data_IF_719504256569
#
_entry.id   IF_719504256569
#
_cell.length_a   1.000
_cell.length_b   1.000
_cell.length_c   1.000
_cell.angle_alpha   90.00
_cell.angle_beta   90.00
_cell.angle_gamma   90.00
#
_symmetry.space_group_name_H-M   'P 1'
#
loop_
_entity.id
_entity.type
_entity.pdbx_description
1 polymer ?
#
# COMPACT_ATOMS: atom_id res chain seq x y z
N UNK A 1 -8.73 13.17 -5.35
CA UNK A 1 -7.61 14.13 -5.56
C UNK A 1 -6.16 13.75 -3.79
N UNK A 2 -6.70 14.42 -2.40
CA UNK A 2 -6.71 14.19 -1.26
C UNK A 2 -5.74 12.24 -1.37
N UNK A 3 -6.56 11.61 -1.50
CA UNK A 3 -5.83 9.84 -1.82
C UNK A 3 -4.61 9.79 -2.83
N UNK A 4 -4.66 10.37 -3.61
CA UNK A 4 -3.60 10.51 -4.75
C UNK A 4 -2.10 10.98 -3.95
N UNK A 5 -2.42 11.77 -3.60
CA UNK A 5 -1.47 12.95 -3.03
C UNK A 5 -0.28 12.13 -2.21
N UNK A 6 -0.45 11.08 -1.41
CA UNK A 6 0.80 10.23 -0.85
C UNK A 6 1.89 9.81 -1.68
N UNK A 7 1.40 9.40 -3.35
CA UNK A 7 2.43 8.41 -4.18
C UNK A 7 2.80 9.71 -5.45
N UNK A 8 2.24 11.37 -5.30
CA UNK A 8 2.80 12.12 -6.26
C UNK A 8 4.57 12.17 -6.33
N UNK A 9 4.98 12.39 -5.23
CA UNK A 9 6.62 12.67 -5.42
C UNK A 9 7.13 11.30 -5.79
N UNK A 10 6.46 9.92 -5.17
CA UNK A 10 7.11 8.78 -5.39
C UNK A 10 7.25 8.60 -7.26
N UNK A 11 5.89 8.61 -7.79
CA UNK A 11 6.04 8.81 -9.53
C UNK A 11 6.68 9.82 -10.17
N UNK A 12 6.84 10.71 -9.55
CA UNK A 12 8.01 11.88 -10.05
C UNK A 12 9.35 11.29 -9.46
N UNK A 13 9.71 10.46 -9.11
CA UNK A 13 10.93 9.33 -8.72
C UNK A 13 11.47 9.81 -7.67
N UNK A 14 10.79 10.12 -6.37
CA UNK A 14 11.47 9.91 -5.46
C UNK A 14 12.36 8.79 -4.59
N UNK A 15 11.38 7.64 -5.01
CA UNK A 15 11.47 6.06 -4.87
C UNK A 15 13.31 5.87 -4.97
N UNK A 16 13.14 6.44 -6.26
CA UNK A 16 14.24 6.13 -7.34
C UNK A 16 15.66 7.10 -6.16
N UNK A 17 15.60 8.35 -5.74
CA UNK A 17 16.12 9.00 -5.05
C UNK A 17 16.47 8.29 -3.79
N UNK A 18 15.50 7.38 -3.19
CA UNK A 18 15.36 6.69 -1.95
C UNK A 18 16.19 5.56 -1.80
N UNK A 19 16.09 5.03 -2.77
CA UNK A 19 17.36 3.50 -3.28
C UNK A 19 18.65 4.46 -3.18
N UNK A 20 19.21 5.64 -3.79
CA UNK A 20 20.42 5.81 -3.93
C UNK A 20 20.57 6.30 -2.89
N UNK A 21 19.94 7.05 -1.71
CA UNK A 21 19.77 7.63 -0.54
C UNK A 21 20.11 6.02 0.41
N UNK A 22 19.72 5.42 0.87
CA UNK A 22 19.80 3.77 1.16
C UNK A 22 21.25 3.59 1.16
N UNK A 23 21.76 3.14 -0.09
CA UNK A 23 22.95 2.71 -0.77
C UNK A 23 24.26 3.19 -0.42
N UNK A 24 24.12 5.04 -0.45
CA UNK A 24 25.14 5.86 -0.15
C UNK A 24 25.03 5.93 1.65
N UNK A 25 24.12 6.34 1.98
CA UNK A 25 23.96 6.81 3.52
C UNK A 25 23.62 5.20 4.68
N UNK A 26 23.55 4.30 3.82
CA UNK A 26 22.69 3.40 4.65
C UNK A 26 21.86 3.26 5.74
N UNK A 27 21.17 1.97 6.13
CA UNK A 27 20.09 2.24 7.30
C UNK A 27 19.99 3.48 7.85
N UNK A 28 20.85 3.66 8.72
CA UNK A 28 20.57 4.50 9.93
C UNK A 28 20.27 5.88 9.52
N UNK A 29 21.03 6.53 8.09
CA UNK A 29 20.68 7.58 7.98
C UNK A 29 19.38 7.46 6.90
N UNK A 30 18.99 6.90 6.20
CA UNK A 30 17.60 6.45 5.40
C UNK A 30 16.51 6.27 6.56
N UNK A 31 16.41 5.16 7.46
CA UNK A 31 15.67 5.30 8.63
C UNK A 31 15.42 6.09 9.23
N UNK A 32 16.18 7.10 9.58
CA UNK A 32 15.88 8.35 10.55
C UNK A 32 15.11 9.64 9.74
N UNK A 33 15.75 9.64 8.75
CA UNK A 33 15.40 10.28 7.55
C UNK A 33 13.49 9.83 6.95
N UNK A 34 13.18 8.51 6.64
CA UNK A 34 11.98 8.37 6.72
C UNK A 34 11.21 8.61 7.54
N UNK A 35 11.47 8.44 8.79
CA UNK A 35 10.83 8.67 10.18
C UNK A 35 10.37 9.81 10.42
N UNK A 36 11.19 10.72 9.97
CA UNK A 36 11.52 12.06 9.99
C UNK A 36 10.11 12.56 9.64
N UNK A 37 10.66 11.90 7.91
CA UNK A 37 9.44 12.51 7.05
C UNK A 37 7.71 12.30 7.44
N UNK A 38 7.96 10.64 7.30
CA UNK A 38 6.21 10.30 8.18
C UNK A 38 6.00 11.11 8.91
N UNK A 39 6.92 11.55 10.29
CA UNK A 39 6.50 12.34 11.12
C UNK A 39 5.83 13.79 10.98
N UNK A 40 6.79 14.86 9.77
CA UNK A 40 6.48 16.26 9.57
C UNK A 40 5.21 15.91 8.62
N UNK A 41 5.02 14.71 8.06
CA UNK A 41 3.97 14.88 6.90
C UNK A 41 2.54 14.61 7.71
N UNK A 42 2.44 13.91 8.82
CA UNK A 42 1.38 13.74 9.75
C UNK A 42 1.10 14.70 10.37
N UNK A 43 2.00 15.74 11.13
CA UNK A 43 2.66 16.89 11.77
C UNK A 43 1.42 18.33 11.23
N UNK A 44 2.10 17.83 9.67
CA UNK A 44 1.23 18.66 8.77
C UNK A 44 -0.53 18.74 8.71
N UNK A 45 -0.87 17.52 8.33
CA UNK A 45 -1.57 17.18 7.74
C UNK A 45 -2.76 17.14 9.29
N UNK A 46 -2.17 17.03 10.44
CA UNK A 46 -2.44 17.40 12.18
C UNK A 46 -3.08 18.43 12.33
N UNK A 47 -1.77 19.48 11.76
CA UNK A 47 -2.33 21.45 11.66
C UNK A 47 -3.56 21.49 10.72
N UNK A 48 -3.09 21.07 9.45
CA UNK A 48 -4.51 21.33 8.71
C UNK A 48 -6.40 20.94 9.14
N UNK A 49 -6.01 20.05 9.99
CA UNK A 49 -7.41 19.68 10.43
C UNK A 49 -7.27 19.97 11.51
N UNK A 50 -6.80 20.99 12.86
CA UNK A 50 -6.78 21.40 14.10
C UNK A 50 -7.75 22.86 13.90
N UNK A 51 -8.05 23.01 15.14
CA UNK A 51 -8.75 24.39 15.42
C UNK A 51 -7.99 25.91 15.25
N UNK A 52 -6.28 25.36 15.60
CA UNK A 52 -5.34 26.46 14.97
C UNK A 52 -5.20 26.91 13.54
N UNK A 53 -5.60 26.19 12.93
CA UNK A 53 -5.69 26.44 10.97
C UNK A 53 -6.92 26.72 10.88
N UNK A 54 -8.08 26.56 11.33
CA UNK A 54 -9.31 27.35 10.97
C UNK A 54 -9.27 28.78 11.32
N UNK A 55 -9.54 29.57 10.48
CA UNK A 55 -9.47 31.21 10.98
C UNK A 55 -8.14 31.52 10.58
N UNK A 56 -6.91 30.67 10.05
CA UNK A 56 -5.44 31.60 10.29
C UNK A 56 -5.69 31.69 8.93
N UNK A 57 -4.28 32.84 8.70
CA UNK A 57 -3.67 34.24 7.24
C UNK A 57 -3.48 32.86 6.59
N UNK A 58 -3.11 31.60 6.87
CA UNK A 58 -2.72 30.37 6.12
C UNK A 58 -3.77 29.59 5.37
N UNK A 59 -5.10 29.43 6.10
CA UNK A 59 -6.26 29.17 5.30
C UNK A 59 -6.48 30.19 4.27
N UNK A 60 -7.00 31.25 4.98
CA UNK A 60 -6.96 32.16 3.95
C UNK A 60 -6.34 32.14 2.60
N UNK A 61 -5.31 32.48 2.75
CA UNK A 61 -4.40 32.24 1.57
C UNK A 61 -4.72 31.23 1.09
N UNK A 62 -4.29 29.91 1.34
CA UNK A 62 -4.79 28.72 0.76
C UNK A 62 -6.12 28.33 -0.04
N UNK A 63 -7.46 29.39 0.74
CA UNK A 63 -8.25 29.29 0.28
C UNK A 63 -8.73 30.20 -1.42
N UNK A 64 -7.36 31.22 -1.23
CA UNK A 64 -7.32 32.59 -2.52
C UNK A 64 -7.35 31.55 -3.77
N UNK A 65 -6.56 30.20 -3.64
CA UNK A 65 -6.44 30.02 -5.43
C UNK A 65 -6.63 28.40 -5.48
N UNK A 66 -7.31 27.72 -6.16
CA UNK A 66 -7.95 26.52 -6.19
C UNK A 66 -9.46 26.41 -5.66
N UNK A 67 -10.00 27.31 -5.47
CA UNK A 67 -11.22 27.26 -4.65
C UNK A 67 -12.14 26.15 -4.41
N UNK A 68 -12.61 25.48 -5.21
CA UNK A 68 -13.01 23.85 -5.36
C UNK A 68 -12.59 22.79 -4.41
N UNK A 69 -11.16 23.09 -4.02
CA UNK A 69 -10.30 22.37 -3.03
C UNK A 69 -10.05 22.93 -1.82
N UNK A 70 -10.77 22.61 -0.27
CA UNK A 70 -10.20 23.80 0.79
C UNK A 70 -8.98 23.75 0.90
N UNK A 71 -8.99 24.46 1.88
CA UNK A 71 -7.49 25.23 2.14
C UNK A 71 -6.60 24.02 3.28
N UNK A 72 -7.73 23.66 4.14
CA UNK A 72 -7.40 22.22 4.60
C UNK A 72 -6.92 21.09 4.06
N UNK A 73 -7.62 20.90 3.22
CA UNK A 73 -7.47 19.80 2.21
C UNK A 73 -5.99 20.06 1.67
N UNK A 74 -6.08 20.95 1.04
CA UNK A 74 -4.27 21.13 0.42
C UNK A 74 -3.30 20.98 1.16
N UNK A 75 -3.57 21.35 2.66
CA UNK A 75 -2.22 21.59 3.52
C UNK A 75 -2.28 19.92 4.23
N UNK A 76 -3.35 19.09 4.45
CA UNK A 76 -3.41 17.62 4.39
C UNK A 76 -2.90 17.12 3.17
N UNK A 77 -3.09 17.20 2.20
CA UNK A 77 -2.53 16.58 0.61
C UNK A 77 -0.95 16.84 1.13
N UNK A 78 -0.49 18.03 1.49
CA UNK A 78 1.12 18.60 1.51
C UNK A 78 1.66 17.31 1.92
N UNK A 79 0.92 17.32 3.43
CA UNK A 79 1.61 16.45 4.56
C UNK A 79 1.25 15.19 3.92
N UNK A 80 0.45 14.66 3.37
CA UNK A 80 0.21 13.13 3.13
C UNK A 80 1.54 12.87 1.51
N UNK A 81 1.68 14.12 0.82
CA UNK A 81 2.71 13.93 -0.12
C UNK A 81 3.87 13.63 0.39
N UNK A 82 4.58 14.19 1.55
CA UNK A 82 5.61 14.22 2.27
C UNK A 82 5.73 12.64 3.13
N UNK A 83 4.31 12.48 3.27
CA UNK A 83 4.53 11.35 4.53
C UNK A 83 4.38 10.05 3.45
N UNK A 84 4.15 10.11 2.09
CA UNK A 84 3.96 9.28 1.45
C UNK A 84 5.52 8.54 0.95
N UNK A 85 6.57 9.60 0.73
CA UNK A 85 8.01 9.73 0.89
C UNK A 85 8.34 8.80 1.69
N UNK A 86 8.09 9.50 2.82
CA UNK A 86 8.89 8.30 4.24
C UNK A 86 8.72 7.19 4.55
N UNK A 87 7.20 6.89 4.19
CA UNK A 87 6.22 5.87 3.81
C UNK A 87 7.17 4.65 3.08
N UNK A 88 7.68 4.67 1.36
CA UNK A 88 7.96 4.33 0.77
C UNK A 88 9.91 3.75 1.11
N UNK A 89 10.39 5.56 1.90
CA UNK A 89 11.61 5.19 2.03
C UNK A 89 11.96 3.99 2.89
N UNK A 90 10.76 3.94 4.30
CA UNK A 90 10.69 3.09 5.17
C UNK A 90 10.99 1.63 4.81
N UNK A 91 9.67 1.38 4.31
CA UNK A 91 9.80 -0.05 3.37
C UNK A 91 11.01 -0.58 2.98
N UNK A 92 11.56 0.16 1.42
CA UNK A 92 13.23 -0.38 1.68
C UNK A 92 14.11 -0.33 2.58
N UNK A 93 14.04 0.46 3.44
CA UNK A 93 15.21 0.08 4.61
C UNK A 93 15.12 -0.48 5.81
N UNK A 94 13.76 -1.09 5.99
CA UNK A 94 12.83 -2.04 7.25
C UNK A 94 13.51 -3.15 6.62
N UNK A 95 13.24 -3.71 5.10
CA UNK A 95 13.99 -4.97 4.47
C UNK A 95 15.30 -4.91 4.08
N UNK A 96 15.95 -4.05 4.18
CA UNK A 96 17.73 -3.82 4.29
C UNK A 96 17.99 -4.00 5.82
N UNK A 97 17.34 -3.79 6.86
CA UNK A 97 17.65 -3.56 7.74
C UNK A 97 17.62 -5.22 8.65
N UNK A 98 16.23 -5.57 8.14
CA UNK A 98 16.12 -7.35 8.69
C UNK A 98 17.23 -8.22 8.02
N UNK A 99 17.67 -7.88 6.98
CA UNK A 99 18.71 -8.80 5.59
C UNK A 99 19.72 -8.77 6.67
N UNK A 100 20.06 -7.55 7.73
CA UNK A 100 21.72 -7.29 8.06
C UNK A 100 21.25 -8.04 8.60
N UNK A 101 20.33 -8.03 10.19
CA UNK A 101 20.37 -8.33 11.35
C UNK A 101 20.20 -9.71 11.74
N UNK A 102 19.25 -10.26 10.17
CA UNK A 102 19.07 -11.82 10.32
C UNK A 102 19.59 -12.58 9.44
N UNK A 103 20.94 -12.15 8.54
CA UNK A 103 21.96 -12.71 7.99
C UNK A 103 22.56 -14.10 8.01
N UNK A 104 22.06 -15.16 7.72
CA UNK A 104 22.71 -16.58 8.19
C UNK A 104 21.35 -17.00 9.18
N UNK A 105 20.78 -16.33 9.47
CA UNK A 105 19.53 -16.38 10.65
C UNK A 105 17.88 -16.51 10.36
N UNK A 106 17.11 -16.61 11.28
CA UNK A 106 16.04 -16.86 11.03
C UNK A 106 15.26 -15.38 9.93
N UNK A 107 15.71 -15.07 8.89
CA UNK A 107 15.51 -14.27 8.17
C UNK A 107 14.20 -14.22 7.75
N UNK A 108 13.71 -15.25 7.17
CA UNK A 108 12.13 -15.59 6.85
C UNK A 108 11.25 -15.69 7.85
N UNK A 109 11.70 -15.79 9.21
CA UNK A 109 10.60 -15.21 10.39
C UNK A 109 10.73 -13.77 10.41
N UNK A 110 11.43 -13.23 10.73
CA UNK A 110 11.59 -11.76 10.93
C UNK A 110 10.96 -11.01 9.83
N UNK A 111 10.52 -11.10 8.47
CA UNK A 111 10.01 -11.22 7.32
C UNK A 111 8.81 -10.90 7.55
N UNK A 112 8.29 -12.29 7.65
CA UNK A 112 7.01 -13.08 8.35
C UNK A 112 6.66 -12.12 9.23
N UNK A 113 7.14 -11.73 10.36
CA UNK A 113 6.62 -11.03 11.71
C UNK A 113 6.37 -9.61 11.19
N UNK A 114 7.66 -8.89 10.04
CA UNK A 114 7.34 -7.66 9.92
C UNK A 114 5.74 -7.22 9.30
N UNK A 115 5.31 -8.33 8.23
CA UNK A 115 4.79 -8.02 7.84
C UNK A 115 3.09 -8.48 8.52
N UNK A 116 3.20 -9.49 9.02
CA UNK A 116 2.09 -9.79 10.36
C UNK A 116 1.59 -8.14 11.41
N UNK A 117 2.76 -7.77 11.72
CA UNK A 117 2.45 -6.47 12.63
C UNK A 117 1.86 -5.64 12.14
N UNK A 118 2.57 -5.67 10.46
CA UNK A 118 1.86 -4.28 9.51
C UNK A 118 0.27 -4.98 9.23
N UNK A 119 0.35 -6.11 9.06
CA UNK A 119 -1.81 -5.77 8.91
C UNK A 119 -2.32 -5.82 10.56
N UNK A 120 -1.60 -6.40 11.40
CA UNK A 120 -1.97 -5.90 13.04
C UNK A 120 -2.57 -4.14 12.91
N UNK A 121 -1.55 -4.06 12.24
CA UNK A 121 -1.71 -2.09 12.35
C UNK A 121 -2.97 -1.92 11.81
N UNK A 122 -3.08 -2.04 10.24
CA UNK A 122 -3.67 -1.74 9.72
C UNK A 122 -5.51 -2.25 10.29
N UNK A 123 -5.38 -3.25 11.25
CA UNK A 123 -6.95 -3.74 11.79
C UNK A 123 -7.36 -2.68 12.99
N UNK A 124 -5.89 -2.28 13.41
CA UNK A 124 -6.30 -1.70 14.60
C UNK A 124 -6.32 -0.28 14.19
N UNK A 125 -6.28 0.70 12.74
CA UNK A 125 -6.41 1.80 12.56
C UNK A 125 -7.92 1.29 12.15
N UNK A 126 -9.04 0.46 12.35
CA UNK A 126 -10.07 0.32 11.28
C UNK A 126 -10.93 -0.17 12.55
N UNK A 127 -10.40 0.07 14.11
CA UNK A 127 -11.18 -0.12 15.26
C UNK A 127 -10.74 0.84 16.20
N UNK A 128 -9.42 1.75 16.32
CA UNK A 128 -9.05 2.93 16.65
C UNK A 128 -9.81 3.74 16.47
N UNK A 129 -9.38 4.10 15.23
CA UNK A 129 -9.68 5.52 14.19
C UNK A 129 -11.56 6.23 14.52
N UNK A 130 -11.81 5.12 14.30
CA UNK A 130 -13.33 5.30 14.16
C UNK A 130 -13.85 5.55 15.75
N UNK A 131 -13.15 5.20 16.79
CA UNK A 131 -13.76 5.18 18.15
C UNK A 131 -13.43 6.22 18.50
N UNK A 132 -12.28 6.51 18.06
CA UNK A 132 -11.82 8.17 18.67
C UNK A 132 -12.04 9.38 17.85
N UNK A 133 -12.52 8.96 16.66
CA UNK A 133 -13.71 9.48 16.43
C UNK A 133 -15.03 10.86 16.80
N UNK A 134 -15.32 9.35 17.00
CA UNK A 134 -16.48 9.39 17.90
C UNK A 134 -17.43 9.63 19.26
N UNK A 135 -15.62 10.24 19.72
CA UNK A 135 -15.66 10.38 21.31
C UNK A 135 -16.33 12.08 21.42
N UNK A 136 -17.18 12.19 22.22
CA UNK A 136 -17.74 13.58 22.51
C UNK A 136 -16.70 14.66 22.79
N UNK A 137 -16.97 16.14 22.17
CA UNK A 137 -17.38 15.84 21.25
C UNK A 137 -16.68 15.77 19.79
N UNK A 138 -17.59 14.50 19.11
CA UNK A 138 -17.01 14.14 17.34
C UNK A 138 -15.91 15.21 16.86
N UNK A 139 -14.67 15.08 16.55
CA UNK A 139 -13.80 15.35 15.56
C UNK A 139 -13.00 14.13 15.27
N UNK A 140 -12.28 14.54 13.96
CA UNK A 140 -11.17 13.69 13.18
C UNK A 140 -10.04 14.06 14.14
N UNK A 141 -9.94 15.05 14.35
CA UNK A 141 -8.92 15.98 15.04
C UNK A 141 -7.99 14.59 15.99
N UNK A 142 -8.80 14.00 16.85
CA UNK A 142 -7.94 13.00 17.58
C UNK A 142 -7.64 12.12 17.16
N UNK A 143 -8.07 10.91 16.31
CA UNK A 143 -7.51 10.21 15.61
C UNK A 143 -6.05 10.27 14.92
N UNK A 144 -6.20 11.80 14.11
CA UNK A 144 -4.67 11.97 13.15
C UNK A 144 -3.74 12.22 14.18
N UNK A 145 -4.11 13.01 15.89
CA UNK A 145 -3.48 13.62 16.68
C UNK A 145 -2.62 11.98 17.01
N UNK A 146 -3.40 10.88 17.08
CA UNK A 146 -2.95 10.02 18.03
C UNK A 146 -1.94 9.02 16.76
N UNK A 147 -2.04 9.39 15.41
CA UNK A 147 -1.27 8.55 14.67
C UNK A 147 -0.24 9.14 14.38
N UNK A 148 -0.03 10.76 14.69
CA UNK A 148 0.81 11.81 14.61
C UNK A 148 1.92 11.30 15.58
N UNK A 149 1.07 11.06 17.13
CA UNK A 149 2.21 10.63 18.43
C UNK A 149 2.84 9.44 18.58
N UNK A 150 2.15 8.31 17.52
CA UNK A 150 2.72 7.14 17.27
C UNK A 150 4.28 7.20 16.33
N UNK A 151 3.90 8.06 15.24
CA UNK A 151 4.98 8.34 14.27
C UNK A 151 5.92 8.96 15.15
N UNK A 152 5.79 9.74 16.14
CA UNK A 152 6.87 10.35 16.72
C UNK A 152 7.38 8.97 18.00
N UNK A 153 6.73 8.21 18.38
CA UNK A 153 7.51 7.52 19.22
C UNK A 153 8.26 6.60 18.39
N UNK A 154 7.60 6.12 16.85
CA UNK A 154 8.51 5.81 16.08
C UNK A 154 9.97 5.95 15.26
N UNK A 155 9.59 7.45 15.70
CA UNK A 155 10.92 8.13 15.10
C UNK A 155 11.85 7.68 16.48
N UNK A 156 11.61 8.33 17.83
CA UNK A 156 12.37 7.86 18.66
C UNK A 156 13.05 6.70 18.82
N UNK A 157 11.90 5.62 18.53
CA UNK A 157 12.81 4.27 18.61
C UNK A 157 13.73 4.11 17.51
N UNK A 158 13.15 4.42 15.97
CA UNK A 158 14.28 4.45 15.30
C UNK A 158 15.69 4.63 15.78
N UNK A 159 15.64 6.30 16.13
CA UNK A 159 16.91 6.89 16.72
C UNK A 159 17.74 5.92 17.61
N UNK A 160 16.79 5.31 18.82
CA UNK A 160 17.27 4.37 19.35
C UNK A 160 18.15 3.11 18.83
N UNK A 161 17.70 2.62 18.01
CA UNK A 161 17.93 1.57 16.69
C UNK A 161 19.45 1.93 16.55
N UNK A 162 19.42 3.45 15.99
CA UNK A 162 21.17 3.76 15.30
C UNK A 162 21.54 3.03 16.03
N UNK A 163 21.26 3.86 17.88
CA UNK A 163 22.70 3.35 18.78
C UNK A 163 22.85 1.81 18.72
N UNK A 164 21.96 1.11 18.36
CA UNK A 164 22.12 -0.27 19.05
C UNK A 164 22.58 -1.17 17.47
N UNK A 165 22.31 -0.02 16.30
CA UNK A 165 23.15 -1.02 14.90
C UNK A 165 24.72 -0.57 14.84
N UNK A 166 25.06 0.46 15.26
CA UNK A 166 26.24 1.19 15.62
C UNK A 166 27.27 0.27 16.60
N UNK A 167 26.38 -0.36 17.60
CA UNK A 167 26.84 -1.55 18.53
C UNK A 167 27.46 -2.66 17.57
N UNK A 168 26.51 -3.01 17.24
CA UNK A 168 26.63 -4.30 15.82
C UNK A 168 27.70 -4.49 15.15
N UNK A 169 27.63 -2.94 14.51
CA UNK A 169 28.94 -3.17 13.63
C UNK A 169 30.14 -3.10 14.17
N UNK A 170 30.32 -2.85 15.22
CA UNK A 170 31.76 -2.55 16.22
C UNK A 170 32.01 -3.95 16.46
N UNK A 171 30.80 -4.59 17.10
CA UNK A 171 30.83 -5.90 17.50
C UNK A 171 31.57 -6.89 16.42
N UNK A 172 31.05 -6.84 14.85
CA UNK A 172 31.50 -7.42 13.65
C UNK A 172 32.62 -7.11 12.79
N UNK A 173 32.96 -5.57 13.68
CA UNK A 173 34.48 -5.19 13.25
C UNK A 173 34.07 -5.04 11.38
N UNK A 174 32.29 -4.36 11.65
CA UNK A 174 32.46 -3.72 10.29
C UNK A 174 32.87 -2.47 10.30
N UNK A 175 33.12 -1.72 9.05
CA UNK A 175 33.38 -0.57 8.81
C UNK A 175 32.02 0.44 8.52
N UNK A 176 31.96 1.97 9.02
CA UNK A 176 31.56 2.55 9.24
C UNK A 176 30.33 2.92 8.64
N UNK A 177 30.14 1.93 7.60
CA UNK A 177 29.22 2.17 6.13
C UNK A 177 28.53 0.69 6.20
N UNK A 178 28.83 -0.11 7.23
CA UNK A 178 28.35 -1.45 6.91
C UNK A 178 28.38 -2.20 5.79
N UNK A 179 29.63 -2.16 5.13
CA UNK A 179 29.60 -2.85 3.94
C UNK A 179 29.92 -4.12 3.62
N UNK A 180 28.40 -4.37 3.29
CA UNK A 180 28.07 -6.12 2.47
C UNK A 180 27.82 -5.72 0.80
N UNK A 181 29.05 -5.29 0.04
CA UNK A 181 29.25 -5.26 -1.14
C UNK A 181 29.22 -6.06 -2.36
N UNK A 182 27.65 -6.67 -2.03
CA UNK A 182 27.44 -7.72 -3.14
C UNK A 182 25.52 -7.36 -3.16
N UNK A 183 25.48 -6.54 -3.03
CA UNK A 183 23.95 -6.13 -3.34
C UNK A 183 24.00 -5.51 -4.65
N UNK A 184 23.90 -5.62 -6.04
CA UNK A 184 24.27 -5.26 -7.24
C UNK A 184 23.47 -3.70 -7.43
N UNK A 185 23.88 -2.72 -7.64
CA UNK A 185 23.28 -1.12 -7.30
C UNK A 185 22.85 -1.27 -8.78
N UNK A 186 21.63 -0.57 -8.61
CA UNK A 186 20.61 0.07 -9.82
C UNK A 186 21.37 0.76 -10.54
N UNK A 187 21.55 0.15 -11.64
CA UNK A 187 22.36 1.03 -13.16
C UNK A 187 21.41 1.13 -14.24
N UNK A 188 21.57 2.51 -14.47
CA UNK A 188 20.22 2.99 -15.62
C UNK A 188 21.00 2.30 -17.04
N UNK A 189 21.77 1.82 -17.51
CA UNK A 189 22.01 0.68 -18.47
C UNK A 189 21.34 -0.26 -18.26
N UNK A 190 20.62 -0.71 -17.09
CA UNK A 190 20.18 -2.49 -17.14
C UNK A 190 19.03 -1.97 -17.41
N UNK A 191 17.98 -0.81 -17.36
CA UNK A 191 17.02 -0.57 -18.15
C UNK A 191 16.47 -0.80 -19.64
N UNK A 192 17.50 -0.76 -20.38
CA UNK A 192 17.04 -1.49 -21.99
C UNK A 192 16.40 -2.93 -21.73
N UNK A 193 17.30 -3.70 -20.98
CA UNK A 193 17.29 -4.66 -20.90
C UNK A 193 15.96 -5.48 -20.25
N UNK A 194 15.66 -4.17 -18.95
CA UNK A 194 14.52 -5.08 -18.28
C UNK A 194 12.92 -4.75 -19.37
N UNK A 195 13.29 -3.42 -19.62
CA UNK A 195 11.90 -2.97 -20.53
C UNK A 195 11.44 -3.89 -21.71
N UNK A 196 12.90 -4.74 -22.22
CA UNK A 196 12.97 -5.28 -23.50
C UNK A 196 12.23 -6.93 -22.95
N UNK A 197 12.08 -6.99 -21.90
CA UNK A 197 11.40 -8.29 -21.35
C UNK A 197 9.72 -7.90 -21.54
N UNK A 198 8.97 -9.01 -22.22
CA UNK A 198 7.86 -9.04 -22.39
C UNK A 198 7.01 -9.61 -20.82
N UNK A 199 7.96 -10.88 -20.45
CA UNK A 199 7.40 -10.95 -19.30
C UNK A 199 7.37 -9.95 -18.00
N UNK A 200 8.57 -9.39 -17.84
CA UNK A 200 8.65 -8.18 -16.92
C UNK A 200 7.47 -7.38 -16.87
N UNK A 201 6.62 -6.62 -18.25
CA UNK A 201 5.63 -5.92 -18.27
C UNK A 201 4.26 -6.63 -18.07
N UNK A 202 4.40 -7.97 -18.11
CA UNK A 202 2.93 -8.59 -17.34
C UNK A 202 3.29 -8.98 -16.18
N UNK A 203 4.04 -9.24 -15.42
CA UNK A 203 4.22 -8.97 -13.99
C UNK A 203 4.14 -7.82 -13.25
N UNK A 204 4.53 -6.58 -13.82
CA UNK A 204 4.57 -5.28 -13.73
C UNK A 204 3.38 -4.40 -13.82
N UNK A 205 2.55 -5.17 -14.96
CA UNK A 205 1.13 -4.60 -15.09
C UNK A 205 0.09 -5.74 -13.99
N UNK A 206 0.50 -6.66 -13.79
CA UNK A 206 -0.20 -7.64 -12.64
C UNK A 206 -0.17 -6.79 -11.13
N UNK A 207 1.31 -6.20 -11.29
CA UNK A 207 1.13 -5.48 -9.93
C UNK A 207 0.39 -4.41 -9.68
N UNK A 208 0.50 -4.01 -10.90
CA UNK A 208 -0.49 -2.41 -10.93
C UNK A 208 -1.83 -2.63 -10.35
N UNK A 209 -2.16 -3.22 -10.86
CA UNK A 209 -4.28 -3.80 -11.19
C UNK A 209 -4.26 -4.54 -10.27
N UNK A 210 -3.78 -5.11 -9.33
CA UNK A 210 -4.01 -6.16 -8.02
C UNK A 210 -3.78 -4.61 -6.64
N UNK A 211 -2.70 -4.42 -7.15
CA UNK A 211 -2.52 -3.07 -5.67
C UNK A 211 -3.50 -2.02 -5.95
N UNK A 212 -3.81 -1.67 -7.32
CA UNK A 212 -5.20 -0.10 -7.30
C UNK A 212 -6.02 -0.94 -7.24
N UNK A 213 -6.55 -2.08 -7.65
CA UNK A 213 -8.13 -2.35 -6.68
C UNK A 213 -8.15 -2.52 -5.57
N UNK A 214 -6.99 -2.91 -4.96
CA UNK A 214 -7.16 -3.31 -3.37
C UNK A 214 -6.88 -2.08 -2.53
N UNK A 215 -5.95 -0.95 -2.74
CA UNK A 215 -5.42 -0.03 -2.01
C UNK A 215 -6.44 1.53 -2.06
N UNK A 216 -6.67 1.47 -3.06
CA UNK A 216 -7.25 2.46 -3.18
C UNK A 216 -8.60 2.59 -2.83
N UNK A 217 -9.10 0.88 -3.01
CA UNK A 217 -10.58 0.28 -2.11
C UNK A 217 -10.68 0.56 -0.57
N UNK A 218 -9.79 0.25 -0.42
CA UNK A 218 -9.60 -0.04 1.35
C UNK A 218 -10.15 1.46 1.64
N UNK A 219 -9.43 2.86 0.68
CA UNK A 219 -9.92 4.19 1.57
C UNK A 219 -11.09 4.53 0.85
N UNK A 220 -12.52 3.64 0.41
CA UNK A 220 -13.17 3.76 0.08
C UNK A 220 -14.36 2.98 0.42
N UNK A 221 -13.85 2.02 1.07
CA UNK A 221 -14.25 0.62 1.36
C UNK A 221 -15.44 0.71 2.90
N UNK A 222 -15.00 1.73 4.22
CA UNK A 222 -16.30 1.73 4.63
C UNK A 222 -17.47 2.53 4.44
N UNK A 223 -16.76 3.78 3.62
CA UNK A 223 -18.43 4.39 2.86
C UNK A 223 -19.02 3.36 1.99
N UNK A 224 -18.59 2.92 1.63
CA UNK A 224 -19.14 2.02 0.54
C UNK A 224 -20.08 0.89 1.08
N UNK A 225 -19.64 0.33 2.58
CA UNK A 225 -20.75 -0.33 3.48
C UNK A 225 -21.64 0.20 4.03
N UNK A 226 -21.45 1.34 4.58
CA UNK A 226 -22.05 2.78 4.78
C UNK A 226 -23.17 2.76 4.09
N UNK A 227 -23.19 3.15 2.80
CA UNK A 227 -23.97 3.18 1.62
C UNK A 227 -25.10 2.49 1.49
N UNK A 228 -24.16 1.22 0.97
CA UNK A 228 -24.66 -0.06 0.25
C UNK A 228 -25.64 -1.04 1.56
N UNK A 229 -25.06 -1.09 3.28
CA UNK A 229 -25.98 -1.43 3.85
C UNK A 229 -26.76 -0.85 4.95
N UNK A 230 -26.79 0.55 5.05
CA UNK A 230 -27.14 1.90 5.49
C UNK A 230 -27.07 1.58 6.96
N UNK A 231 -25.98 1.02 7.26
CA UNK A 231 -25.55 1.23 8.74
C UNK A 231 -24.21 2.36 9.03
N UNK A 232 -23.92 2.38 10.12
CA UNK A 232 -23.33 3.05 11.02
C UNK A 232 -22.01 3.21 10.11
N UNK A 233 -20.63 4.10 10.09
CA UNK A 233 -19.74 4.52 9.59
C UNK A 233 -18.59 3.28 10.91
N UNK A 234 -19.29 3.44 12.24
CA UNK A 234 -18.23 2.34 13.11
C UNK A 234 -18.86 0.96 12.61
N UNK A 235 -19.73 0.38 12.29
CA UNK A 235 -20.21 -0.73 12.18
C UNK A 235 -19.68 -1.53 10.75
N UNK A 236 -19.41 -0.43 9.50
CA UNK A 236 -19.00 -0.19 8.14
C UNK A 236 -17.01 -0.47 8.60
N UNK A 237 -16.91 0.39 9.57
CA UNK A 237 -15.39 -0.12 9.54
C UNK A 237 -14.97 -1.23 10.36
N UNK A 238 -15.68 -1.73 11.33
CA UNK A 238 -15.93 -2.84 12.53
C UNK A 238 -15.87 -4.61 11.21
N UNK A 239 -16.97 -4.54 10.18
CA UNK A 239 -16.67 -5.22 9.11
C UNK A 239 -15.48 -5.03 8.12
N UNK A 240 -15.00 -4.20 7.62
CA UNK A 240 -13.66 -3.67 6.89
C UNK A 240 -12.76 -3.93 7.64
N UNK A 241 -12.28 -4.51 9.04
CA UNK A 241 -11.32 -4.28 9.96
C UNK A 241 -10.65 -5.83 9.49
N UNK A 242 -11.86 -7.01 9.38
CA UNK A 242 -11.17 -8.29 8.93
C UNK A 242 -10.89 -8.47 7.75
N UNK A 243 -10.77 -7.41 6.25
CA UNK A 243 -9.80 -7.90 5.45
C UNK A 243 -8.44 -8.40 5.69
N UNK A 244 -7.76 -7.51 6.34
CA UNK A 244 -6.28 -7.72 6.71
C UNK A 244 -6.04 -8.80 7.39
N UNK A 245 -6.77 -9.17 8.12
CA UNK A 245 -6.91 -10.39 9.52
C UNK A 245 -7.05 -11.44 8.66
N UNK A 246 -8.17 -11.02 7.93
CA UNK A 246 -7.87 -12.80 6.94
C UNK A 246 -6.83 -12.95 5.58
N UNK A 247 -6.57 -11.78 5.19
CA UNK A 247 -4.53 -12.03 4.65
C UNK A 247 -3.98 -12.32 5.32
N UNK A 248 -3.62 -12.29 6.84
CA UNK A 248 -2.49 -12.41 7.58
C UNK A 248 -2.19 -13.81 7.87
N UNK A 249 -3.58 -14.56 8.35
CA UNK A 249 -4.04 -15.69 8.56
C UNK A 249 -3.93 -16.64 7.44
N UNK A 250 -4.23 -16.20 5.85
CA UNK A 250 -3.55 -17.08 4.69
C UNK A 250 -2.42 -16.82 4.04
N UNK A 251 -1.97 -15.81 4.17
CA UNK A 251 -0.83 -15.95 3.38
C UNK A 251 0.41 -17.02 3.29
N UNK A 252 0.49 -17.04 4.85
CA UNK A 252 1.56 -18.19 4.88
C UNK A 252 1.23 -19.59 4.74
N UNK A 253 -0.09 -19.96 4.78
CA UNK A 253 -0.15 -21.45 4.26
C UNK A 253 0.08 -20.72 3.02
N UNK A 254 -0.63 -20.34 1.99
CA UNK A 254 -0.79 -19.98 0.51
C UNK A 254 0.90 -20.02 0.43
N UNK A 255 1.93 -19.08 0.52
CA UNK A 255 3.06 -19.41 0.53
C UNK A 255 3.65 -21.16 0.96
N UNK A 256 3.41 -21.28 2.06
CA UNK A 256 4.25 -23.05 2.10
C UNK A 256 3.49 -23.48 0.76
N UNK A 257 2.28 -23.86 0.53
CA UNK A 257 1.30 -24.70 -0.27
C UNK A 257 2.59 -23.80 -1.93
N UNK A 258 2.99 -22.72 -2.44
CA UNK A 258 3.29 -22.71 -3.61
C UNK A 258 4.35 -22.97 -3.18
N UNK A 259 5.33 -22.97 -2.63
CA UNK A 259 6.82 -23.89 -2.13
C UNK A 259 6.87 -25.31 -2.47
N UNK A 260 5.60 -25.76 -2.45
CA UNK A 260 5.86 -27.22 -2.61
C UNK A 260 5.19 -27.72 -3.98
N UNK A 261 4.42 -26.83 -4.22
CA UNK A 261 3.47 -27.59 -5.75
C UNK A 261 3.88 -26.51 -7.13
N UNK A 262 4.07 -25.06 -6.42
CA UNK A 262 4.71 -24.63 -7.68
C UNK A 262 3.11 -23.68 -7.82
N UNK A 263 2.60 -23.49 -9.22
CA UNK A 263 1.37 -22.70 -9.69
C UNK A 263 1.05 -21.88 -9.36
N UNK A 264 2.40 -20.96 -9.34
CA UNK A 264 2.01 -19.56 -8.83
C UNK A 264 1.29 -18.52 -10.35
N UNK A 265 1.71 -18.90 -11.27
CA UNK A 265 0.76 -18.18 -12.46
C UNK A 265 -0.95 -18.54 -12.15
N UNK A 266 -0.91 -19.87 -11.76
CA UNK A 266 -2.48 -20.23 -11.57
C UNK A 266 -3.38 -19.70 -10.54
N UNK A 267 -2.22 -19.66 -9.46
CA UNK A 267 -2.94 -18.77 -8.14
C UNK A 267 -3.20 -17.66 -8.46
N UNK A 268 -2.50 -16.72 -9.20
CA UNK A 268 -2.49 -14.92 -9.65
C UNK A 268 -3.96 -15.41 -10.52
N UNK A 269 -4.28 -16.00 -11.05
CA UNK A 269 -5.32 -15.92 -11.79
C UNK A 269 -6.62 -16.47 -10.87
N UNK A 270 -6.42 -17.22 -10.27
CA UNK A 270 -7.29 -17.53 -9.13
C UNK A 270 -7.94 -16.14 -8.26
N UNK A 271 -6.66 -15.55 -7.62
CA UNK A 271 -6.78 -14.41 -7.04
C UNK A 271 -7.73 -13.30 -8.05
N UNK A 272 -7.27 -13.22 -9.06
CA UNK A 272 -8.16 -12.12 -10.16
C UNK A 272 -9.55 -12.44 -10.04
N UNK A 273 -9.58 -13.85 -10.43
CA UNK A 273 -11.06 -14.35 -10.22
C UNK A 273 -11.74 -13.91 -8.87
N UNK A 274 -11.07 -14.31 -7.82
CA UNK A 274 -11.82 -13.59 -6.57
C UNK A 274 -12.07 -12.19 -6.33
N UNK A 275 -11.70 -11.46 -6.80
CA UNK A 275 -11.16 -10.16 -6.54
C UNK A 275 -12.37 -9.38 -7.67
N UNK A 276 -12.73 -9.83 -8.96
CA UNK A 276 -13.47 -9.67 -9.65
C UNK A 276 -14.86 -10.22 -8.96
N UNK A 277 -15.08 -11.00 -8.21
CA UNK A 277 -16.55 -11.30 -7.87
C UNK A 277 -16.55 -10.89 -6.66
N UNK A 278 -15.67 -10.20 -5.83
CA UNK A 278 -16.00 -9.76 -4.75
C UNK A 278 -16.07 -8.18 -5.00
N UNK A 279 -15.71 -7.79 -6.02
CA UNK A 279 -16.25 -6.42 -6.24
C UNK A 279 -17.34 -5.86 -7.35
N UNK A 280 -17.71 -7.62 -7.69
CA UNK A 280 -19.12 -7.51 -8.63
C UNK A 280 -20.27 -7.67 -7.42
N UNK A 281 -19.50 -8.02 -6.32
CA UNK A 281 -20.84 -8.74 -4.88
C UNK A 281 -20.94 -7.14 -4.54
N UNK A 282 -20.30 -6.14 -4.58
CA UNK A 282 -20.08 -5.16 -3.77
C UNK A 282 -21.11 -3.78 -4.90
N UNK A 283 -20.88 -4.19 -5.94
CA UNK A 283 -21.59 -3.57 -7.01
C UNK A 283 -23.15 -3.81 -7.38
N UNK A 284 -23.31 -5.15 -7.56
CA UNK A 284 -24.68 -5.22 -7.82
C UNK A 284 -25.35 -6.12 -6.45
N UNK A 285 -24.98 -7.35 -5.99
CA UNK A 285 -25.24 -7.90 -4.98
C UNK A 285 -25.86 -7.65 -3.62
N UNK A 286 -24.97 -6.53 -3.21
CA UNK A 286 -24.97 -5.61 -1.72
C UNK A 286 -26.08 -4.87 -1.65
N UNK A 287 -25.95 -3.75 -2.51
CA UNK A 287 -27.23 -2.76 -2.77
C UNK A 287 -28.59 -3.63 -2.96
N UNK A 288 -28.63 -4.56 -3.77
CA UNK A 288 -29.82 -5.12 -3.82
C UNK A 288 -30.33 -6.12 -2.82
N UNK A 289 -29.11 -6.33 -1.84
CA UNK A 289 -29.86 -7.26 -0.77
C UNK A 289 -28.60 -7.04 0.29
N UNK A 290 -28.93 -5.67 0.90
CA UNK A 290 -28.26 -5.62 2.37
C UNK A 290 -27.96 -6.63 3.16
N UNK A 291 -26.91 -7.17 3.25
CA UNK A 291 -26.54 -8.31 4.02
C UNK A 291 -25.02 -8.08 4.75
N UNK A 292 -25.56 -7.72 5.82
CA UNK A 292 -23.74 -7.91 6.68
C UNK A 292 -23.04 -9.49 6.49
N UNK A 293 -23.87 -10.44 6.57
CA UNK A 293 -23.65 -11.93 6.09
C UNK A 293 -22.80 -12.13 5.00
N UNK A 294 -23.37 -11.06 3.49
CA UNK A 294 -22.80 -10.93 2.52
C UNK A 294 -21.36 -9.94 2.07
N UNK A 295 -21.48 -9.11 3.13
CA UNK A 295 -19.94 -7.90 3.65
C UNK A 295 -19.37 -8.78 3.83
N UNK A 296 -19.27 -9.42 4.92
CA UNK A 296 -18.13 -10.15 5.88
C UNK A 296 -17.71 -11.32 4.75
N UNK A 297 -18.27 -12.04 4.44
CA UNK A 297 -18.00 -12.84 3.05
C UNK A 297 -17.13 -12.57 2.11
N UNK A 298 -17.85 -11.43 1.28
CA UNK A 298 -17.00 -10.80 0.19
C UNK A 298 -15.56 -9.76 1.18
N UNK A 299 -15.59 -9.17 1.93
CA UNK A 299 -14.30 -8.67 2.64
C UNK A 299 -13.52 -9.88 2.81
N UNK A 300 -13.74 -10.83 3.60
CA UNK A 300 -12.75 -12.05 3.73
C UNK A 300 -12.14 -12.79 2.37
N UNK A 301 -12.75 -12.99 2.21
CA UNK A 301 -12.64 -13.52 0.07
C UNK A 301 -12.19 -12.75 -0.57
N UNK A 302 -11.72 -10.89 -0.40
CA UNK A 302 -11.16 -10.34 -1.35
C UNK A 302 -9.86 -10.12 -0.35
N UNK A 303 -9.89 -10.35 1.28
CA UNK A 303 -8.23 -10.54 1.70
C UNK A 303 -7.37 -12.07 1.41
N UNK A 304 -8.39 -13.10 1.12
CA UNK A 304 -7.78 -14.51 0.68
C UNK A 304 -7.03 -13.63 -0.83
N UNK A 305 -8.19 -13.21 -1.84
CA UNK A 305 -7.84 -12.75 -2.72
C UNK A 305 -6.32 -12.18 -2.87
N UNK A 306 -6.39 -11.11 -1.89
CA UNK A 306 -4.84 -10.56 -1.67
C UNK A 306 -3.87 -10.68 -1.56
N UNK A 307 -3.54 -11.79 -0.37
CA UNK A 307 -2.83 -12.65 -0.22
C UNK A 307 -2.38 -13.78 -0.98
N UNK A 308 -3.13 -14.21 -2.52
CA UNK A 308 -2.40 -14.87 -3.23
C UNK A 308 -1.14 -13.94 -4.21
N UNK A 309 -1.12 -12.74 -4.30
CA UNK A 309 -0.46 -11.37 -4.82
C UNK A 309 1.12 -11.51 -4.20
N UNK A 310 1.61 -11.36 -2.66
CA UNK A 310 2.13 -11.42 -2.20
C UNK A 310 3.24 -12.96 -2.50
N UNK A 311 2.51 -13.78 -2.11
CA UNK A 311 2.77 -15.06 -1.97
C UNK A 311 2.69 -15.92 -3.97
N UNK A 312 2.71 -14.97 -4.68
CA UNK A 312 2.67 -15.89 -6.18
C UNK A 312 3.81 -14.66 -6.90
N UNK A 313 3.78 -13.54 -6.89
CA UNK A 313 3.93 -12.25 -7.70
C UNK A 313 5.77 -11.73 -7.37
N UNK A 314 5.33 -11.56 -6.39
CA UNK A 314 6.68 -11.08 -5.62
C UNK A 314 8.05 -12.27 -6.00
N UNK A 315 7.81 -13.66 -5.80
CA UNK A 315 8.72 -14.65 -5.50
C UNK A 315 8.70 -15.09 -7.13
N UNK A 316 8.19 -14.75 -8.27
CA UNK A 316 7.94 -14.54 -10.01
C UNK A 316 8.78 -14.03 -10.73
N UNK A 317 9.53 -12.79 -9.57
CA UNK A 317 10.56 -11.61 -10.14
C UNK A 317 12.24 -12.25 -10.56
N UNK A 318 12.36 -13.26 -9.45
CA UNK A 318 13.93 -13.42 -9.61
C UNK A 318 13.62 -15.30 -10.66
N UNK A 319 13.01 -15.48 -11.16
CA UNK A 319 12.48 -16.47 -12.12
C UNK A 319 12.21 -16.24 -13.39
N UNK A 320 11.92 -14.57 -13.83
CA UNK A 320 12.04 -14.16 -15.31
C UNK A 320 13.18 -13.09 -15.07
N UNK A 321 13.36 -12.84 -14.69
CA UNK A 321 14.67 -11.99 -14.62
C UNK A 321 16.24 -12.51 -14.01
N UNK A 322 17.41 -12.14 -14.98
CA UNK A 322 18.99 -12.50 -14.19
C UNK A 322 19.16 -12.01 -12.87
N UNK A 323 20.00 -12.48 -12.37
CA UNK A 323 19.75 -12.15 -10.71
C UNK A 323 20.99 -10.56 -10.71
N UNK A 324 21.70 -10.51 -11.49
CA UNK A 324 22.09 -9.16 -11.55
C UNK A 324 21.04 -8.30 -11.93
N UNK A 325 19.76 -7.87 -12.41
CA UNK A 325 18.93 -7.25 -12.76
C UNK A 325 17.68 -6.97 -11.92
N UNK A 326 17.77 -7.66 -10.55
CA UNK A 326 16.96 -8.20 -9.92
C UNK A 326 16.34 -6.39 -8.90
N UNK A 327 17.48 -6.34 -8.38
CA UNK A 327 17.26 -5.08 -7.96
C UNK A 327 16.65 -4.02 -8.45
N UNK A 328 17.04 -4.06 -9.51
CA UNK A 328 16.33 -2.61 -10.53
C UNK A 328 15.12 -3.39 -11.26
N UNK A 329 14.94 -4.34 -11.33
CA UNK A 329 13.88 -5.11 -11.50
C UNK A 329 12.78 -4.70 -10.71
N UNK A 330 12.97 -4.86 -9.33
CA UNK A 330 11.93 -5.07 -8.12
C UNK A 330 11.41 -3.05 -8.12
N UNK A 331 12.58 -2.15 -8.21
CA UNK A 331 12.54 -1.27 -8.35
C UNK A 331 11.53 -0.04 -9.37
N UNK A 332 11.67 -0.89 -10.51
CA UNK A 332 11.38 -0.48 -11.68
C UNK A 332 9.17 -0.73 -11.50
N UNK A 333 9.26 -2.14 -11.28
CA UNK A 333 7.97 -2.71 -10.61
C UNK A 333 6.92 -1.94 -9.15
N UNK A 334 8.13 -1.33 -8.70
CA UNK A 334 7.45 -0.71 -7.45
C UNK A 334 7.23 0.92 -8.08
N UNK A 335 8.09 1.37 -8.64
CA UNK A 335 7.53 2.96 -9.13
C UNK A 335 5.96 2.56 -10.39
N UNK A 336 6.29 1.93 -11.35
CA UNK A 336 5.14 1.15 -12.16
C UNK A 336 3.79 1.19 -11.01
N UNK A 337 3.95 0.54 -10.11
CA UNK A 337 2.66 0.44 -8.93
C UNK A 337 2.45 1.81 -8.66
N UNK A 338 3.43 2.47 -8.09
CA UNK A 338 2.66 3.51 -7.33
C UNK A 338 2.21 4.60 -8.61
N UNK A 339 2.76 4.89 -9.78
CA UNK A 339 2.14 5.01 -10.68
C UNK A 339 0.50 5.05 -10.54
N UNK A 340 -0.19 3.30 -10.48
CA UNK A 340 -1.38 3.08 -9.95
C UNK A 340 -1.99 3.48 -8.82
N UNK A 341 -1.00 3.43 -8.13
CA UNK A 341 -1.65 3.83 -6.58
C UNK A 341 -2.12 5.41 -6.62
N UNK A 342 -1.31 6.08 -7.34
CA UNK A 342 -1.83 7.73 -7.44
C UNK A 342 -2.85 7.62 -8.55
N UNK A 343 -2.96 7.38 -9.25
CA UNK A 343 -4.25 7.60 -10.58
C UNK A 343 -5.70 7.03 -10.26
N UNK A 344 -5.50 5.95 -9.75
CA UNK A 344 -6.48 5.00 -9.36
C UNK A 344 -7.69 5.75 -7.90
N UNK A 345 -7.40 6.13 -6.84
CA UNK A 345 -8.13 7.10 -6.58
C UNK A 345 -8.83 8.52 -6.91
N UNK A 346 -8.10 9.02 -7.79
CA UNK A 346 -8.27 9.94 -8.26
C UNK A 346 -9.77 9.39 -9.40
N UNK A 347 -9.46 8.50 -10.16
CA UNK A 347 -10.39 7.72 -11.42
C UNK A 347 -11.57 7.20 -10.32
N UNK A 348 -11.11 6.91 -9.14
CA UNK A 348 -12.43 6.06 -8.50
C UNK A 348 -13.61 7.46 -7.96
N UNK A 349 -12.51 8.34 -7.21
CA UNK A 349 -13.43 9.49 -6.69
C UNK A 349 -13.98 10.54 -8.02
N UNK A 350 -13.31 10.38 -8.83
CA UNK A 350 -14.13 10.91 -10.29
C UNK A 350 -15.80 10.02 -10.83
N UNK A 351 -15.00 8.58 -10.96
CA UNK A 351 -16.24 7.69 -11.05
C UNK A 351 -17.59 8.07 -10.12
N UNK A 352 -17.10 8.14 -8.77
CA UNK A 352 -17.59 8.33 -7.62
C UNK A 352 -18.62 9.62 -7.91
N UNK A 353 -18.66 10.69 -8.20
CA UNK A 353 -18.90 11.86 -8.56
C UNK A 353 -19.74 12.03 -9.64
N UNK A 354 -19.32 11.19 -11.11
CA UNK A 354 -20.03 11.02 -12.32
C UNK A 354 -21.75 10.30 -11.90
N UNK A 355 -21.14 9.46 -10.48
CA UNK A 355 -22.23 8.19 -10.29
C UNK A 355 -23.31 9.01 -9.58
N UNK A 356 -23.28 10.06 -8.95
CA UNK A 356 -23.86 11.11 -8.16
C UNK A 356 -23.84 12.18 -8.45
N UNK A 357 -24.65 12.30 -9.28
CA UNK A 357 -24.62 14.42 -9.42
C UNK A 357 -25.97 14.50 -8.40
N UNK A 358 -24.97 16.26 -8.27
CA UNK A 358 -26.26 16.79 -6.95
C UNK A 358 -25.77 16.24 -5.78
N UNK A 359 -25.28 15.23 -5.60
CA UNK A 359 -25.59 14.38 -4.09
C UNK A 359 -25.68 15.06 -2.65
N UNK A 360 -26.62 15.41 -2.02
CA UNK A 360 -26.43 15.66 -1.03
C UNK A 360 -26.06 15.34 0.09
N UNK A 361 -25.26 15.82 0.94
CA UNK A 361 -24.39 15.64 2.43
C UNK A 361 -25.40 15.16 3.37
N UNK A 362 -24.88 13.85 3.70
CA UNK A 362 -25.81 12.40 4.36
C UNK A 362 -26.54 11.81 3.97
N UNK A 363 -26.61 11.50 2.67
CA UNK A 363 -27.89 10.85 1.99
C UNK A 363 -26.42 9.49 1.50
N UNK A 364 -26.98 8.04 1.08
CA UNK A 364 -26.11 6.87 0.54
C UNK A 364 -25.60 7.64 -0.67
N UNK A 365 -24.25 6.92 -1.22
CA UNK A 365 -23.35 7.08 -2.52
C UNK A 365 -23.93 5.86 -3.04
N UNK A 366 -24.12 6.34 -4.31
CA UNK A 366 -23.94 5.10 -5.53
C UNK A 366 -22.34 4.47 -5.62
N UNK A 367 -21.87 3.69 -5.44
CA UNK A 367 -21.01 2.91 -5.42
C UNK A 367 -20.47 2.06 -6.79
N UNK A 368 -21.92 2.23 -7.41
CA UNK A 368 -21.71 0.66 -8.89
C UNK A 368 -20.73 1.13 -9.86
N UNK A 369 -20.95 1.88 -10.28
CA UNK A 369 -19.51 2.35 -11.14
C UNK A 369 -17.94 2.29 -10.47
N UNK A 370 -17.90 2.75 -9.52
CA UNK A 370 -16.73 2.56 -8.60
C UNK A 370 -16.18 1.05 -8.52
N UNK A 371 -17.22 0.46 -8.26
CA UNK A 371 -16.56 -0.98 -8.02
C UNK A 371 -16.89 -1.64 -9.50
N UNK A 372 -17.68 -1.54 -10.23
CA UNK A 372 -17.21 -2.16 -11.99
C UNK A 372 -16.17 -1.52 -11.97
N UNK A 373 -15.13 -0.54 -12.09
CA UNK A 373 -13.60 0.00 -12.28
C UNK A 373 -12.97 -0.97 -11.29
N UNK A 374 -13.04 -1.35 -10.16
CA UNK A 374 -12.26 -2.19 -9.65
C UNK A 374 -12.37 -3.78 -10.39
N UNK A 375 -13.79 -4.14 -10.34
CA UNK A 375 -13.95 -5.73 -10.92
C UNK A 375 -13.48 -5.68 -12.29
N UNK A 376 -13.44 -4.34 -13.62
CA UNK A 376 -12.58 -5.02 -14.51
C UNK A 376 -11.33 -4.88 -14.89
N UNK A 377 -10.52 -4.28 -13.21
CA UNK A 377 -8.92 -4.51 -12.99
C UNK A 377 -8.64 -6.08 -12.81
N UNK A 378 -9.69 -6.50 -12.10
CA UNK A 378 -9.49 -8.29 -11.51
C UNK A 378 -9.77 -9.30 -13.32
N UNK A 379 -10.96 -8.59 -13.91
CA UNK A 379 -10.87 -9.17 -15.31
C UNK A 379 -9.74 -9.13 -15.78
N UNK A 380 -8.93 -7.58 -15.90
CA UNK A 380 -7.59 -7.48 -17.01
C UNK A 380 -6.67 -8.03 -16.29
N UNK A 381 -6.08 -8.46 -15.12
CA UNK A 381 -5.66 -9.22 -14.72
C UNK A 381 -5.51 -10.63 -14.53
N UNK A 382 -6.66 -11.52 -14.86
CA UNK A 382 -6.87 -12.24 -15.10
C UNK A 382 -6.64 -13.09 -16.45
N UNK A 383 -6.85 -11.76 -17.25
CA UNK A 383 -6.70 -12.19 -18.78
C UNK A 383 -4.56 -12.11 -18.85
N UNK A 384 -4.12 -11.35 -18.19
CA UNK A 384 -2.72 -11.24 -17.75
C UNK A 384 -2.36 -12.09 -17.53
N UNK A 385 -2.45 -12.87 -16.06
CA UNK A 385 -2.56 -14.29 -15.72
C UNK A 385 -2.32 -15.78 -16.80
N UNK A 386 -3.42 -15.53 -16.98
CA UNK A 386 -3.64 -16.33 -18.60
C UNK A 386 -2.18 -16.06 -19.78
N UNK A 387 -2.23 -15.23 -19.68
CA UNK A 387 -0.94 -15.04 -20.54
C UNK A 387 0.17 -15.25 -20.61
N UNK A 388 0.65 -14.99 -18.87
CA UNK A 388 1.96 -15.18 -18.24
C UNK A 388 1.98 -16.74 -18.25
N UNK A 389 0.92 -17.33 -18.04
CA UNK A 389 0.94 -18.86 -17.62
C UNK A 389 1.26 -19.41 -19.03
N UNK A 390 1.10 -18.87 -20.43
CA UNK A 390 0.69 -19.01 -21.92
C UNK A 390 2.60 -19.01 -22.03
N UNK A 391 2.99 -17.60 -21.81
CA UNK A 391 4.34 -17.49 -21.93
C UNK A 391 5.06 -18.13 -21.22
N UNK A 392 5.02 -18.78 -19.55
CA UNK A 392 5.96 -19.65 -19.22
C UNK A 392 5.73 -21.24 -19.16
N UNK A 393 4.74 -21.81 -19.80
CA UNK A 393 5.08 -22.63 -20.68
C UNK A 393 5.45 -22.99 -21.93
N UNK A 394 5.68 -21.81 -22.92
CA UNK A 394 6.69 -21.90 -23.62
C UNK A 394 7.62 -21.49 -23.87
N UNK A 395 8.58 -20.88 -22.68
CA UNK A 395 9.78 -20.22 -22.43
C UNK A 395 10.33 -21.41 -20.82
N UNK A 396 9.87 -22.06 -20.07
CA UNK A 396 9.86 -22.46 -18.91
C UNK A 396 10.91 -21.84 -17.60
N UNK A 397 9.82 -20.52 -17.26
CA UNK A 397 10.62 -20.00 -16.34
C UNK A 397 10.42 -20.69 -14.78
N UNK A 398 9.72 -21.67 -14.80
CA UNK A 398 9.21 -22.25 -13.40
C UNK A 398 8.54 -21.51 -12.80
N UNK A 399 7.14 -20.77 -13.34
CA UNK A 399 5.95 -20.37 -12.89
C UNK A 399 5.06 -21.19 -12.57
N UNK A 400 5.25 -22.34 -13.35
CA UNK A 400 3.98 -23.56 -13.01
C UNK A 400 3.92 -24.52 -11.93
#
# INVERSE_FOLDING_TARGET
MYGSSEFIFNVFGFLILAGIILDKMGIRFTGVLSASLMFIGASIKYYGVSDAFIGSGIETWLNSWWVSFPGSAKLASLGFMIFGCGMEMAGITVSKTIAKWFEGKEMALAMGLEMAIARVGVFAVFTISPWLANMAPATVVRPVAFCTLLLLIGLLTYVVFTFMDRKLDKQLGLDAKGNNSSEEEFRVSDLGKIFGSKVFWIVAMLCVLYYSAIFPFQRFATNMLESNLGVSAQTAADIFRWFPMGAAAITPLLGSYLDHKGKGATMLIFGAILMTVCHLIFAFVLPAYPSTLIAYGAIIILGISFSLVPAALWPSVPKIMETRYLGSAYSLIFWIQNIGLCLFPAVIGYALKFSNPGHIDGTAYNYTLPMVIFASCGVVAMLLGIWLKAEDRRKHYGLE
#
